data_IF_057654565998
#
_entry.id   IF_057654565998
#
_cell.length_a   1.000
_cell.length_b   1.000
_cell.length_c   1.000
_cell.angle_alpha   90.00
_cell.angle_beta   90.00
_cell.angle_gamma   90.00
#
_symmetry.space_group_name_H-M   'P 1'
#
loop_
_entity.id
_entity.type
_entity.pdbx_description
1 polymer ?
#
# COMPACT_ATOMS: atom_id res chain seq x y z
N UNK A 1 -5.39 12.70 -19.41
CA UNK A 1 -5.00 12.04 -17.63
C UNK A 1 -5.57 13.28 -16.63
N UNK A 2 -5.58 12.25 -15.82
CA UNK A 2 -6.50 13.52 -14.45
C UNK A 2 -5.26 13.48 -13.89
N UNK A 3 -5.01 14.57 -13.38
CA UNK A 3 -3.38 15.17 -12.78
C UNK A 3 -3.37 14.62 -11.35
N UNK A 4 -2.17 13.73 -10.84
CA UNK A 4 -2.17 13.36 -9.81
C UNK A 4 -0.89 14.24 -9.00
N UNK A 5 -0.69 14.27 -7.84
CA UNK A 5 0.19 14.55 -7.03
C UNK A 5 0.83 13.70 -5.47
N UNK A 6 1.83 13.05 -5.70
CA UNK A 6 2.37 12.20 -4.43
C UNK A 6 2.46 13.07 -3.20
N UNK A 7 1.81 12.48 -1.68
CA UNK A 7 2.23 12.75 -0.72
C UNK A 7 3.40 12.17 -0.43
N UNK A 8 4.71 12.84 -0.33
CA UNK A 8 5.95 11.86 0.36
C UNK A 8 6.98 12.02 -1.61
N UNK A 9 8.22 11.86 -0.68
CA UNK A 9 9.11 12.06 -2.28
C UNK A 9 10.24 10.94 -2.01
N UNK A 10 10.07 10.09 -0.75
CA UNK A 10 11.15 8.95 -0.71
C UNK A 10 11.05 7.66 -1.34
N UNK A 11 11.75 6.85 -1.59
CA UNK A 11 11.61 5.57 -2.67
C UNK A 11 10.43 5.00 -2.83
N UNK A 12 9.50 5.02 -1.74
CA UNK A 12 7.90 4.63 -2.41
C UNK A 12 7.36 5.50 -3.28
N UNK A 13 7.30 6.76 -3.86
CA UNK A 13 7.26 7.72 -4.30
C UNK A 13 7.85 7.43 -5.68
N UNK A 14 9.26 6.97 -5.44
CA UNK A 14 9.75 6.32 -7.27
C UNK A 14 9.08 5.56 -7.63
N UNK A 15 8.91 4.40 -6.61
CA UNK A 15 8.13 3.45 -7.76
C UNK A 15 6.55 3.61 -7.79
N UNK A 16 6.24 4.26 -7.03
CA UNK A 16 4.62 4.60 -7.72
C UNK A 16 4.60 5.51 -8.84
N UNK A 17 5.51 6.66 -9.01
CA UNK A 17 6.12 7.50 -10.47
C UNK A 17 5.93 6.62 -11.77
N UNK A 18 6.58 5.31 -11.10
CA UNK A 18 6.74 4.60 -12.58
C UNK A 18 5.46 3.64 -12.99
N UNK A 19 4.77 3.63 -11.36
CA UNK A 19 3.42 3.21 -12.03
C UNK A 19 2.39 4.46 -12.86
N UNK A 20 2.27 5.16 -12.31
CA UNK A 20 1.85 6.10 -13.19
C UNK A 20 2.30 6.71 -14.41
N UNK A 21 3.66 7.06 -14.11
CA UNK A 21 3.71 6.84 -16.21
C UNK A 21 3.72 5.87 -17.19
N UNK A 22 3.67 4.73 -16.85
CA UNK A 22 2.86 3.52 -17.32
C UNK A 22 1.47 3.89 -17.41
N UNK A 23 0.75 4.79 -17.01
CA UNK A 23 -0.29 4.83 -16.64
C UNK A 23 -0.95 5.16 -17.94
N UNK A 24 -2.34 5.39 -18.75
CA UNK A 24 -3.08 6.34 -19.36
C UNK A 24 -3.68 6.64 -18.25
N UNK A 25 -4.18 6.76 -17.48
CA UNK A 25 -4.97 7.48 -16.69
C UNK A 25 -4.92 8.17 -16.36
N UNK A 26 -3.41 8.59 -15.59
CA UNK A 26 -3.02 9.64 -14.76
C UNK A 26 -1.43 10.09 -15.00
N UNK A 27 -1.51 11.33 -14.78
CA UNK A 27 -0.01 12.36 -14.97
C UNK A 27 -0.01 13.07 -13.71
N UNK A 28 1.32 12.47 -13.24
CA UNK A 28 2.45 12.89 -12.32
C UNK A 28 2.59 14.73 -12.37
N UNK A 29 1.90 15.49 -11.61
CA UNK A 29 2.27 17.00 -11.19
C UNK A 29 3.08 17.09 -10.64
N UNK A 30 3.54 16.67 -9.18
CA UNK A 30 4.78 16.94 -8.17
C UNK A 30 4.32 15.73 -6.93
N UNK A 31 5.18 16.67 -6.04
CA UNK A 31 5.51 16.06 -4.78
C UNK A 31 5.08 17.49 -3.39
N UNK A 32 3.98 16.09 -2.29
CA UNK A 32 3.62 17.63 -1.34
C UNK A 32 4.82 16.23 -0.16
N UNK A 33 5.27 17.63 0.29
CA UNK A 33 6.04 16.63 1.97
C UNK A 33 5.94 17.60 2.79
N UNK A 34 6.61 17.42 4.05
CA UNK A 34 6.39 18.42 5.29
C UNK A 34 7.92 18.79 4.47
N UNK A 35 9.28 18.16 4.05
CA UNK A 35 10.28 18.53 4.31
C UNK A 35 10.30 19.75 3.44
N UNK A 36 9.78 20.13 2.35
CA UNK A 36 10.05 20.88 1.62
C UNK A 36 9.52 22.09 2.42
N UNK A 37 10.40 23.66 2.38
CA UNK A 37 9.63 24.86 2.79
C UNK A 37 9.23 25.62 1.99
N UNK A 38 9.43 25.83 0.95
CA UNK A 38 9.22 26.82 -0.14
C UNK A 38 8.54 26.08 -1.36
N UNK A 39 7.43 26.56 -1.99
CA UNK A 39 7.53 25.94 -3.09
C UNK A 39 7.82 26.37 -4.13
N UNK A 40 8.31 25.38 -5.16
CA UNK A 40 8.96 25.27 -6.45
C UNK A 40 8.55 24.57 -7.42
N UNK A 41 8.82 24.89 -8.75
CA UNK A 41 8.56 23.99 -10.11
C UNK A 41 10.05 23.41 -10.67
N UNK A 42 10.21 22.23 -10.98
CA UNK A 42 11.34 21.57 -11.40
C UNK A 42 10.26 20.67 -12.56
N UNK A 43 11.17 20.61 -13.84
CA UNK A 43 10.79 19.90 -15.07
C UNK A 43 9.35 19.76 -15.39
N UNK A 44 8.70 20.95 -14.86
CA UNK A 44 7.00 21.03 -14.88
C UNK A 44 6.21 20.62 -13.37
N UNK A 45 7.33 19.44 -12.56
CA UNK A 45 6.45 19.46 -11.51
C UNK A 45 6.48 19.95 -10.77
N UNK A 46 6.10 20.06 -9.76
CA UNK A 46 5.20 21.18 -8.51
C UNK A 46 5.89 20.31 -6.95
N UNK A 47 6.61 21.01 -6.56
CA UNK A 47 6.98 21.15 -5.00
C UNK A 47 6.66 21.84 -3.99
N UNK A 48 6.13 21.52 -3.18
CA UNK A 48 5.54 22.38 -1.99
C UNK A 48 5.15 21.72 -0.79
N UNK A 49 5.21 22.12 0.04
CA UNK A 49 5.10 21.81 1.59
C UNK A 49 3.30 21.04 1.98
N UNK A 50 3.40 19.86 2.51
CA UNK A 50 2.24 19.10 2.36
C UNK A 50 0.83 19.75 3.29
N UNK A 51 0.80 20.78 4.13
CA UNK A 51 0.35 21.65 4.91
C UNK A 51 -0.74 22.66 3.79
N UNK A 52 0.22 22.91 2.36
CA UNK A 52 -0.47 23.90 1.49
C UNK A 52 -1.89 22.55 0.46
N UNK A 53 -1.74 21.46 1.23
CA UNK A 53 -2.44 20.97 -0.08
C UNK A 53 -4.02 21.26 0.10
N UNK A 54 -4.69 22.10 0.71
CA UNK A 54 -5.98 22.45 0.50
C UNK A 54 -6.17 23.18 -0.90
N UNK A 55 -5.15 23.48 -1.37
CA UNK A 55 -4.95 24.52 -2.55
C UNK A 55 -5.25 23.81 -3.74
N UNK A 56 -5.33 22.42 -3.56
CA UNK A 56 -4.71 21.19 -4.94
C UNK A 56 -5.85 20.77 -4.95
N UNK A 57 -6.43 20.11 -4.02
CA UNK A 57 -7.74 19.19 -4.31
C UNK A 57 -8.77 19.58 -5.09
N UNK A 58 -8.92 20.69 -5.29
CA UNK A 58 -9.93 21.15 -6.53
C UNK A 58 -9.69 20.39 -7.55
N UNK A 59 -8.80 20.05 -8.13
CA UNK A 59 -7.81 20.02 -9.34
C UNK A 59 -7.38 18.40 -9.52
N UNK A 60 -7.17 17.99 -8.32
CA UNK A 60 -5.73 16.72 -7.80
C UNK A 60 -6.60 15.88 -7.49
N UNK A 61 -5.97 14.87 -7.63
CA UNK A 61 -6.09 13.29 -7.11
C UNK A 61 -4.58 13.34 -6.19
N UNK A 62 -4.44 12.23 -5.28
CA UNK A 62 -3.81 12.28 -4.85
C UNK A 62 -3.36 10.66 -4.59
N UNK A 63 -1.82 10.64 -4.03
CA UNK A 63 -1.41 8.91 -3.59
C UNK A 63 -0.25 9.38 -2.33
N UNK A 64 -0.68 8.52 -1.28
CA UNK A 64 0.19 8.87 0.07
C UNK A 64 1.31 7.62 -0.33
N UNK A 65 2.70 8.33 -0.82
CA UNK A 65 3.60 7.08 -1.66
C UNK A 65 4.97 6.92 0.25
N UNK A 66 3.76 6.70 0.94
CA UNK A 66 5.16 6.15 2.07
C UNK A 66 4.45 4.90 2.45
N UNK A 67 5.82 4.23 2.71
CA UNK A 67 6.16 2.64 3.26
C UNK A 67 5.32 1.98 4.47
N UNK A 68 5.61 3.28 5.11
CA UNK A 68 5.26 2.69 6.82
C UNK A 68 3.93 3.00 7.04
N UNK A 69 3.21 1.80 7.56
CA UNK A 69 1.81 1.84 7.54
C UNK A 69 1.05 2.79 8.40
N UNK A 70 2.09 2.93 9.99
CA UNK A 70 1.70 3.74 10.80
C UNK A 70 0.83 5.87 10.47
N UNK A 71 2.42 5.69 9.63
CA UNK A 71 2.37 6.94 8.90
C UNK A 71 1.66 7.37 8.15
N UNK A 72 1.12 6.52 6.88
CA UNK A 72 0.00 6.47 5.80
C UNK A 72 -0.74 6.54 6.73
N UNK A 73 -1.33 5.95 7.39
CA UNK A 73 -2.67 5.84 7.96
C UNK A 73 -2.74 7.51 8.80
N UNK A 74 -1.92 7.85 9.87
CA UNK A 74 -2.07 9.08 10.55
C UNK A 74 -1.60 10.30 9.59
N UNK A 75 -1.58 10.43 8.29
CA UNK A 75 -1.61 11.01 7.01
C UNK A 75 -2.68 11.58 6.39
N UNK A 76 -3.49 10.49 6.50
CA UNK A 76 -4.33 10.23 5.80
C UNK A 76 -5.36 10.71 6.51
N UNK A 77 -5.93 10.91 8.04
CA UNK A 77 -6.36 11.17 8.89
C UNK A 77 -6.47 12.40 9.14
N UNK A 78 -4.93 12.90 9.03
CA UNK A 78 -5.09 14.55 9.01
C UNK A 78 -4.94 15.59 8.08
N UNK A 79 -5.37 14.59 6.66
CA UNK A 79 -5.57 15.86 5.67
C UNK A 79 -6.69 16.08 5.11
N UNK A 80 -7.85 15.31 6.04
CA UNK A 80 -9.20 15.60 5.96
C UNK A 80 -9.67 15.84 4.00
N UNK A 81 -8.96 14.77 3.44
CA UNK A 81 -9.44 14.51 2.38
C UNK A 81 -10.48 13.62 2.18
N UNK A 82 -11.24 13.48 0.89
CA UNK A 82 -12.04 12.72 0.76
C UNK A 82 -11.77 11.21 0.21
N UNK A 83 -11.95 10.67 0.30
CA UNK A 83 -11.29 8.41 0.30
C UNK A 83 -11.26 8.92 -1.62
N UNK A 84 -12.47 9.36 -1.79
CA UNK A 84 -12.56 9.24 -3.74
C UNK A 84 -11.39 9.95 -4.19
N UNK A 85 -11.19 10.64 -3.80
CA UNK A 85 -9.44 11.52 -4.19
C UNK A 85 -8.55 10.76 -4.31
N UNK A 86 -8.57 9.99 -3.46
CA UNK A 86 -7.02 8.65 -3.53
C UNK A 86 -7.12 7.56 -4.39
N UNK A 87 -6.78 7.70 -5.75
CA UNK A 87 -7.25 6.18 -6.99
C UNK A 87 -6.66 5.04 -6.43
N UNK A 88 -7.26 3.88 -6.63
CA UNK A 88 -6.37 2.93 -6.77
C UNK A 88 -5.56 3.18 -7.69
N UNK A 89 -4.43 2.54 -7.93
CA UNK A 89 -2.69 2.52 -8.96
C UNK A 89 -2.54 1.06 -8.69
N UNK A 90 -2.60 0.97 -10.04
CA UNK A 90 -2.39 -0.86 -10.45
C UNK A 90 -1.63 -0.96 -11.92
N UNK A 91 -0.01 -1.60 -11.05
CA UNK A 91 0.72 -0.98 -12.45
C UNK A 91 0.43 -2.41 -13.81
N UNK A 92 0.60 -2.24 -14.97
CA UNK A 92 0.17 -2.62 -15.87
C UNK A 92 -0.12 -4.40 -16.20
N UNK A 93 1.24 -4.49 -15.37
CA UNK A 93 1.50 -5.74 -15.10
C UNK A 93 1.17 -6.94 -13.99
N UNK A 94 0.64 -6.27 -13.11
CA UNK A 94 -0.42 -6.88 -12.06
C UNK A 94 -1.55 -7.64 -12.67
N UNK A 95 -1.90 -8.93 -12.11
CA UNK A 95 -2.81 -9.57 -12.63
C UNK A 95 -3.48 -9.60 -11.77
N UNK A 96 -4.90 -8.89 -11.68
CA UNK A 96 -6.06 -8.87 -11.14
C UNK A 96 -7.40 -9.50 -11.25
N UNK A 97 -7.93 -10.41 -10.40
CA UNK A 97 -9.11 -11.24 -10.94
C UNK A 97 -10.13 -9.97 -10.87
N UNK A 98 -11.63 -10.48 -11.92
CA UNK A 98 -12.27 -9.68 -12.02
C UNK A 98 -13.38 -9.54 -10.49
N UNK A 99 -13.17 -10.51 -10.25
CA UNK A 99 -13.65 -10.87 -8.97
C UNK A 99 -13.52 -10.05 -7.62
N UNK A 100 -11.90 -9.68 -7.51
CA UNK A 100 -10.97 -8.68 -6.45
C UNK A 100 -12.08 -7.49 -6.31
N UNK A 101 -12.28 -7.25 -5.11
CA UNK A 101 -12.41 -5.70 -4.51
C UNK A 101 -11.58 -5.14 -3.90
N UNK A 102 -10.50 -3.80 -5.05
CA UNK A 102 -9.60 -3.56 -4.24
C UNK A 102 -10.33 -1.79 -3.75
N UNK A 103 -10.24 -1.51 -2.52
CA UNK A 103 -10.31 -0.26 -2.52
C UNK A 103 -9.38 0.96 -2.06
N UNK A 104 -9.73 2.57 -2.56
CA UNK A 104 -9.17 3.47 -2.67
C UNK A 104 -7.78 3.91 -2.18
N UNK A 105 -6.85 4.11 -2.41
CA UNK A 105 -5.35 4.53 -2.25
C UNK A 105 -4.39 3.64 -2.02
N UNK A 106 -5.27 2.44 -2.61
CA UNK A 106 -4.15 1.23 -2.86
C UNK A 106 -3.82 1.12 -3.76
N UNK A 107 -2.11 0.76 -3.59
CA UNK A 107 -1.28 0.62 -5.05
C UNK A 107 -1.16 -1.15 -5.30
N UNK A 108 -1.49 -1.33 -6.44
CA UNK A 108 -1.10 -2.93 -6.84
C UNK A 108 0.87 -2.79 -7.74
N UNK A 109 1.83 -3.27 -7.25
CA UNK A 109 2.87 -3.45 -7.81
C UNK A 109 3.16 -3.96 -8.78
N UNK A 110 3.90 -3.84 -9.61
CA UNK A 110 4.50 -4.34 -10.33
C UNK A 110 4.28 -6.19 -10.50
N UNK A 111 4.24 -7.00 -11.47
CA UNK A 111 3.58 -8.46 -11.16
C UNK A 111 3.06 -9.18 -9.70
N UNK A 112 2.45 -8.52 -9.86
CA UNK A 112 1.84 -9.13 -8.14
C UNK A 112 0.46 -9.67 -8.77
N UNK A 113 -0.27 -10.66 -8.19
CA UNK A 113 -1.26 -11.63 -8.32
C UNK A 113 -2.15 -11.92 -7.36
N UNK A 114 -3.55 -11.31 -7.29
CA UNK A 114 -4.68 -10.99 -6.73
C UNK A 114 -5.65 -11.84 -7.40
N UNK A 115 -5.96 -13.02 -6.70
CA UNK A 115 -6.98 -13.90 -7.46
C UNK A 115 -8.17 -13.97 -6.71
N UNK A 116 -9.22 -15.01 -7.07
CA UNK A 116 -10.70 -14.69 -7.08
C UNK A 116 -11.45 -14.13 -5.54
N UNK A 117 -12.53 -13.73 -5.46
CA UNK A 117 -12.75 -13.07 -4.19
C UNK A 117 -12.38 -12.77 -3.06
N UNK A 118 -10.96 -11.84 -3.31
CA UNK A 118 -10.38 -11.07 -2.78
C UNK A 118 -10.52 -9.83 -2.03
N UNK A 119 -10.90 -9.41 -0.83
CA UNK A 119 -11.37 -8.42 -0.81
C UNK A 119 -9.84 -7.04 -0.31
N UNK A 120 -9.28 -6.06 -0.78
CA UNK A 120 -8.42 -5.26 0.02
C UNK A 120 -8.53 -3.72 0.02
N UNK A 121 -8.89 -3.99 1.54
CA UNK A 121 -9.34 -1.95 2.03
C UNK A 121 -8.43 -1.21 1.28
N UNK A 122 -8.49 0.04 2.26
CA UNK A 122 -8.20 1.59 1.83
C UNK A 122 -6.41 1.55 2.11
N UNK A 123 -5.91 2.15 1.25
CA UNK A 123 -4.67 2.72 1.04
C UNK A 123 -3.89 1.57 2.05
N UNK A 124 -3.38 0.24 1.07
CA UNK A 124 -2.82 -1.02 1.65
C UNK A 124 -1.69 -0.69 0.30
N UNK A 125 -0.67 -1.60 0.51
CA UNK A 125 0.74 -1.38 -0.47
C UNK A 125 0.74 -2.89 -0.61
N UNK A 126 0.24 -3.78 -2.10
CA UNK A 126 0.48 -4.92 -2.85
C UNK A 126 1.62 -5.23 -3.48
N UNK A 127 3.06 -4.84 -2.88
CA UNK A 127 3.88 -4.53 -3.15
C UNK A 127 4.58 -5.93 -4.27
N UNK A 128 5.48 -5.11 -4.88
CA UNK A 128 6.21 -6.07 -5.88
C UNK A 128 6.58 -7.73 -5.75
N UNK A 129 5.81 -8.37 -6.79
CA UNK A 129 5.65 -9.78 -6.94
C UNK A 129 5.32 -10.73 -5.54
N UNK A 130 4.18 -10.02 -5.01
CA UNK A 130 3.60 -10.81 -3.95
C UNK A 130 2.25 -11.45 -4.46
N UNK A 131 1.51 -12.30 -4.31
CA UNK A 131 0.81 -13.45 -4.15
C UNK A 131 -0.62 -13.19 -3.01
N UNK A 132 -1.41 -13.02 -4.14
CA UNK A 132 -2.64 -12.91 -2.48
C UNK A 132 -3.46 -14.05 -3.42
N UNK A 133 -4.02 -15.19 -2.71
CA UNK A 133 -4.57 -15.88 -3.32
C UNK A 133 -5.78 -15.66 -3.32
N UNK A 134 -7.19 -16.68 -3.61
CA UNK A 134 -8.82 -16.73 -3.09
C UNK A 134 -9.14 -16.56 -1.92
N UNK A 135 -10.32 -15.53 -1.56
CA UNK A 135 -10.90 -15.50 -0.65
C UNK A 135 -10.14 -14.76 0.60
N UNK A 136 -9.15 -13.80 0.47
CA UNK A 136 -8.38 -13.31 1.16
C UNK A 136 -8.88 -11.72 1.83
N UNK A 137 -9.13 -11.41 3.05
CA UNK A 137 -9.48 -10.29 3.53
C UNK A 137 -8.45 -9.74 4.09
N UNK A 138 -8.20 -8.51 3.35
CA UNK A 138 -6.87 -7.45 3.73
C UNK A 138 -7.59 -6.48 4.45
N UNK A 139 -7.22 -5.64 5.40
CA UNK A 139 -7.80 -4.58 6.05
C UNK A 139 -7.11 -3.37 5.48
N UNK A 140 -7.45 -2.24 6.40
CA UNK A 140 -6.47 -1.01 5.93
C UNK A 140 -5.52 -1.38 6.10
N UNK A 141 -4.44 -0.29 4.93
CA UNK A 141 -3.53 0.40 5.62
C UNK A 141 -1.91 -0.85 5.52
N UNK A 142 -2.72 -1.90 4.86
CA UNK A 142 -1.52 -3.45 5.34
C UNK A 142 -0.17 -3.20 4.26
N UNK A 143 0.88 -3.27 4.63
CA UNK A 143 1.69 -4.15 3.47
C UNK A 143 1.95 -5.10 2.73
N UNK A 144 1.85 -5.77 2.10
CA UNK A 144 1.77 -6.82 1.74
C UNK A 144 3.04 -6.99 0.70
N UNK A 145 4.59 -7.32 1.34
CA UNK A 145 5.89 -6.60 1.11
C UNK A 145 6.41 -7.35 -0.34
N UNK A 146 7.51 -7.49 -0.72
CA UNK A 146 7.53 -8.09 -1.96
C UNK A 146 7.74 -9.66 -1.90
N UNK A 147 7.49 -10.18 -3.13
CA UNK A 147 7.54 -11.78 -3.03
C UNK A 147 6.89 -12.22 -2.25
N UNK A 148 6.14 -11.65 -1.47
CA UNK A 148 5.30 -12.49 -0.16
C UNK A 148 3.72 -13.09 -0.58
N UNK A 149 3.22 -14.49 0.00
CA UNK A 149 2.48 -15.35 -0.40
C UNK A 149 1.29 -15.65 0.46
N UNK A 150 0.10 -14.97 0.50
CA UNK A 150 -0.74 -15.17 1.17
C UNK A 150 -1.62 -16.59 0.31
N UNK A 151 -1.81 -17.38 1.08
CA UNK A 151 -2.16 -18.62 0.37
C UNK A 151 -4.05 -18.78 0.81
N UNK A 152 -4.83 -19.38 0.04
CA UNK A 152 -6.64 -19.09 0.55
C UNK A 152 -7.17 -18.87 1.54
N UNK A 153 -7.85 -17.71 1.61
CA UNK A 153 -8.42 -17.49 3.38
C UNK A 153 -8.13 -17.17 4.29
N UNK A 154 -7.08 -16.39 3.66
CA UNK A 154 -6.17 -15.59 5.07
C UNK A 154 -6.75 -14.08 5.20
N UNK A 155 -7.03 -13.82 6.67
CA UNK A 155 -7.71 -12.73 7.10
C UNK A 155 -6.19 -11.97 7.72
N UNK A 156 -5.91 -10.88 6.98
CA UNK A 156 -4.93 -9.86 7.54
C UNK A 156 -5.38 -8.15 8.09
N UNK A 157 -5.20 -7.96 9.28
CA UNK A 157 -5.49 -7.13 10.42
C UNK A 157 -5.15 -5.49 9.71
N UNK A 158 -5.40 -4.41 10.14
CA UNK A 158 -5.15 -3.34 10.24
C UNK A 158 -3.79 -2.89 10.20
N UNK A 159 -3.54 -1.96 9.21
CA UNK A 159 -1.60 -1.99 9.53
C UNK A 159 -0.61 -2.58 9.88
N UNK A 160 -1.00 -4.08 9.40
CA UNK A 160 -0.33 -5.34 9.29
C UNK A 160 0.75 -5.02 8.43
N UNK A 161 2.24 -5.82 8.58
CA UNK A 161 3.38 -5.92 7.46
C UNK A 161 3.07 -7.32 7.52
N UNK A 162 3.36 -7.77 6.42
CA UNK A 162 3.70 -9.10 5.98
C UNK A 162 5.35 -9.07 5.14
N UNK A 163 6.56 -9.53 5.65
CA UNK A 163 7.36 -9.56 5.41
C UNK A 163 7.81 -10.18 3.93
N UNK A 164 9.18 -9.49 3.05
CA UNK A 164 9.54 -9.89 2.19
C UNK A 164 9.42 -11.45 2.16
N UNK A 165 8.94 -12.06 1.17
CA UNK A 165 9.14 -13.38 0.85
C UNK A 165 8.31 -14.29 2.30
N UNK A 166 7.71 -13.50 2.90
CA UNK A 166 6.98 -14.28 4.02
C UNK A 166 5.59 -15.24 3.02
N UNK A 167 5.11 -15.97 3.42
CA UNK A 167 4.42 -17.25 3.70
C UNK A 167 3.48 -17.47 4.85
N UNK A 168 1.94 -16.80 4.41
CA UNK A 168 1.11 -17.60 5.30
C UNK A 168 0.20 -18.58 4.93
N UNK A 169 0.07 -19.46 5.68
CA UNK A 169 -0.85 -21.02 5.65
C UNK A 169 -2.23 -20.56 5.34
N UNK A 170 -3.06 -21.50 4.81
CA UNK A 170 -4.63 -21.26 4.59
C UNK A 170 -5.12 -20.97 5.75
N UNK A 171 -6.18 -20.00 5.85
CA UNK A 171 -7.33 -19.91 6.58
C UNK A 171 -6.65 -19.26 8.03
N UNK A 172 -5.64 -18.39 8.18
CA UNK A 172 -5.09 -18.18 9.16
C UNK A 172 -5.60 -16.63 9.52
N UNK A 173 -5.22 -16.13 10.30
CA UNK A 173 -5.62 -14.59 11.08
C UNK A 173 -4.25 -13.79 11.40
N UNK A 174 -4.11 -12.96 10.87
CA UNK A 174 -2.83 -11.77 11.25
C UNK A 174 -3.59 -10.80 11.64
N UNK A 175 -3.51 -10.59 13.19
CA UNK A 175 -4.03 -9.08 13.79
C UNK A 175 -3.57 -8.24 13.32
N UNK A 176 -4.28 -7.02 13.86
CA UNK A 176 -3.89 -5.77 13.48
C UNK A 176 -2.98 -5.15 14.26
N UNK A 177 -1.91 -4.46 13.17
CA UNK A 177 -0.48 -4.14 13.92
C UNK A 177 0.33 -5.50 13.87
N UNK A 178 0.16 -6.49 13.33
CA UNK A 178 1.18 -7.73 13.74
C UNK A 178 2.37 -7.47 12.44
N UNK A 179 3.29 -8.04 12.94
CA UNK A 179 4.31 -7.97 11.82
C UNK A 179 5.05 -9.59 11.52
N UNK A 180 5.16 -9.66 10.43
CA UNK A 180 5.37 -10.81 9.93
C UNK A 180 7.31 -10.90 9.31
N UNK A 181 7.30 -11.45 9.79
CA UNK A 181 9.55 -11.13 9.64
C UNK A 181 9.88 -11.54 8.10
N UNK A 182 10.39 -10.94 7.36
CA UNK A 182 11.07 -11.66 6.25
C UNK A 182 11.31 -13.13 5.96
N UNK A 183 10.85 -14.02 4.87
CA UNK A 183 11.23 -15.49 4.58
C UNK A 183 10.18 -15.71 5.97
N UNK A 184 9.69 -15.61 6.81
CA UNK A 184 9.02 -16.68 7.66
C UNK A 184 7.77 -17.03 7.09
N UNK A 185 7.41 -18.17 7.73
CA UNK A 185 6.61 -19.27 7.28
C UNK A 185 5.57 -18.91 8.45
N UNK A 186 4.13 -18.09 8.36
CA UNK A 186 3.30 -18.46 9.50
C UNK A 186 2.12 -19.91 9.59
N UNK A 187 2.30 -20.35 10.24
CA UNK A 187 1.55 -21.51 10.65
C UNK A 187 0.66 -21.88 11.47
N UNK A 188 0.15 -20.88 12.24
CA UNK A 188 -0.30 -20.74 13.41
C UNK A 188 -1.23 -19.27 13.36
N UNK A 189 -2.22 -18.72 13.93
CA UNK A 189 -2.57 -17.65 13.90
C UNK A 189 -1.76 -16.44 14.49
N UNK A 190 -1.81 -15.27 14.32
CA UNK A 190 -1.05 -13.90 14.69
C UNK A 190 -1.22 -12.79 16.02
N UNK A 191 -1.46 -12.63 16.80
CA UNK A 191 -1.98 -11.62 17.80
C UNK A 191 -2.22 -10.71 17.05
N UNK A 192 -2.64 -9.68 17.55
CA UNK A 192 -2.83 -7.92 16.98
C UNK A 192 -1.03 -7.79 17.88
N UNK A 193 -0.33 -6.50 17.42
CA UNK A 193 0.59 -6.20 17.58
C UNK A 193 1.70 -7.53 17.52
N UNK A 194 1.59 -8.43 17.43
CA UNK A 194 2.69 -9.45 17.55
C UNK A 194 3.42 -9.52 16.35
N UNK A 195 4.76 -9.48 16.70
CA UNK A 195 5.89 -9.73 15.80
C UNK A 195 5.92 -11.37 15.90
N UNK A 196 6.68 -11.77 14.20
CA UNK A 196 6.88 -13.44 14.44
C UNK A 196 7.85 -13.32 13.00
N UNK A 197 8.67 -14.26 13.49
CA UNK A 197 9.68 -14.58 12.34
C UNK A 197 10.04 -15.85 12.36
N UNK A 198 10.78 -16.66 11.20
CA UNK A 198 11.45 -17.90 11.31
C UNK A 198 10.59 -18.60 10.40
N UNK A 199 11.20 -19.96 10.15
CA UNK A 199 10.39 -21.26 9.52
C UNK A 199 10.43 -21.93 10.51
N UNK A 200 9.18 -22.84 11.03
CA UNK A 200 8.27 -22.24 11.14
C UNK A 200 7.80 -20.69 12.11
N UNK A 201 7.31 -19.73 11.84
CA UNK A 201 6.95 -18.44 12.35
C UNK A 201 7.02 -18.44 14.12
N UNK A 202 7.80 -17.86 14.77
CA UNK A 202 7.71 -17.56 15.89
C UNK A 202 7.80 -16.05 16.66
N UNK A 203 6.45 -15.85 17.62
CA UNK A 203 6.52 -14.88 18.33
C UNK A 203 8.23 -14.40 19.03
N UNK A 204 8.54 -13.03 18.24
CA UNK A 204 9.54 -12.94 19.43
C UNK A 204 9.11 -11.39 20.52
N UNK A 205 9.94 -11.13 21.43
CA UNK A 205 10.03 -10.23 22.29
C UNK A 205 10.53 -8.86 21.64
N UNK A 206 10.64 -7.96 21.55
CA UNK A 206 11.07 -6.56 21.18
C UNK A 206 10.98 -5.60 22.79
#
# INVERSE_FOLDING_TARGET
MKPILLIGSGGQAKVVKEIIDLSNEYELKGYLTDDITEYHKEENLIYDNLKNIHLYKAEYVFHIAIGNNYIRKRLFNRLAISIEQFPVLTHPSAIVSSSAKIENGTVVMANSVINAETSIGKHNIINTGSIIEHDNVIKDYVHISPNSTLTGGVEVGEASQIGASATVLPALKIGDYAIVGAGATVVNHVENHQIVVGTPAKPIRR
#
